data_IF_637458714408
#
_entry.id   IF_637458714408
#
_cell.length_a   1.000
_cell.length_b   1.000
_cell.length_c   1.000
_cell.angle_alpha   90.00
_cell.angle_beta   90.00
_cell.angle_gamma   90.00
#
_symmetry.space_group_name_H-M   'P 1'
#
loop_
_entity.id
_entity.type
_entity.pdbx_description
1 polymer ?
#
# COMPACT_ATOMS: atom_id res chain seq x y z
N UNK A 1 5.19 5.52 7.82
CA UNK A 1 4.18 5.66 8.94
C UNK A 1 3.40 6.35 8.55
N UNK A 2 3.42 7.75 8.91
CA UNK A 2 2.60 9.49 8.08
C UNK A 2 1.90 9.06 6.97
N UNK A 3 3.08 8.63 6.00
CA UNK A 3 2.48 8.82 4.59
C UNK A 3 1.45 7.74 4.53
N UNK A 4 1.63 6.28 5.03
CA UNK A 4 0.59 5.27 5.16
C UNK A 4 -0.86 5.22 5.66
N UNK A 5 -0.95 6.05 6.95
CA UNK A 5 -2.26 6.90 7.67
C UNK A 5 -2.47 7.87 6.47
N UNK A 6 -1.81 8.51 6.04
CA UNK A 6 -2.36 9.51 5.43
C UNK A 6 -3.15 9.13 3.88
N UNK A 7 -2.96 7.84 3.17
CA UNK A 7 -3.02 7.09 2.61
C UNK A 7 -4.88 6.08 2.84
N UNK A 8 -4.35 5.99 3.97
CA UNK A 8 -5.86 5.38 4.61
C UNK A 8 -7.07 6.72 4.86
N UNK A 9 -6.97 7.62 4.92
CA UNK A 9 -7.88 8.85 5.10
C UNK A 9 -7.75 8.92 4.05
N UNK A 10 -7.38 9.07 2.87
CA UNK A 10 -8.07 8.70 1.85
C UNK A 10 -9.02 8.02 1.25
N UNK A 11 -8.67 6.83 1.68
CA UNK A 11 -9.75 5.56 1.42
C UNK A 11 -10.90 5.85 2.30
N UNK A 12 -10.49 6.40 3.40
CA UNK A 12 -11.88 6.50 4.00
C UNK A 12 -12.80 7.76 3.89
N UNK A 13 -12.30 8.53 3.26
CA UNK A 13 -12.63 10.07 2.76
C UNK A 13 -13.60 9.56 1.42
N UNK A 14 -12.69 8.60 0.76
CA UNK A 14 -13.60 8.37 -0.83
C UNK A 14 -14.72 7.54 -0.28
N UNK A 15 -14.69 6.70 0.70
CA UNK A 15 -15.50 5.32 1.14
C UNK A 15 -17.09 6.40 1.71
N UNK A 16 -16.80 7.75 2.77
CA UNK A 16 -17.64 8.39 3.21
C UNK A 16 -18.46 9.40 2.02
N UNK A 17 -17.83 9.98 1.43
CA UNK A 17 -18.16 11.10 0.45
C UNK A 17 -19.39 9.86 -0.58
N UNK A 18 -18.86 8.76 -1.17
CA UNK A 18 -19.70 7.42 -1.84
C UNK A 18 -20.72 7.26 -1.21
N UNK A 19 -20.70 7.07 -0.11
CA UNK A 19 -21.81 6.70 0.95
C UNK A 19 -22.65 7.25 0.82
N UNK A 20 -22.40 9.10 0.39
CA UNK A 20 -23.67 9.91 0.67
C UNK A 20 -24.25 9.92 -0.92
N UNK A 21 -23.10 9.12 -1.75
CA UNK A 21 -24.14 9.41 -3.23
C UNK A 21 -24.84 8.55 -3.74
N UNK A 22 -24.84 7.33 -2.97
CA UNK A 22 -25.86 6.29 -3.07
C UNK A 22 -24.65 4.77 -2.69
N UNK A 23 -26.14 3.67 -2.52
CA UNK A 23 -25.46 2.48 -1.90
C UNK A 23 -24.76 1.74 -3.08
N UNK A 24 -25.58 1.97 -4.43
CA UNK A 24 -24.65 1.63 -5.62
C UNK A 24 -23.24 1.97 -5.84
N UNK A 25 -22.74 2.85 -5.85
CA UNK A 25 -21.37 4.03 -5.62
C UNK A 25 -20.29 3.53 -4.96
N UNK A 26 -21.21 3.49 -3.84
CA UNK A 26 -20.56 2.65 -2.13
C UNK A 26 -19.62 1.47 -2.55
N UNK A 27 -20.89 0.57 -3.20
CA UNK A 27 -20.55 -0.93 -3.40
C UNK A 27 -19.51 -1.06 -4.53
N UNK A 28 -19.88 -0.24 -5.64
CA UNK A 28 -19.32 -0.14 -6.57
C UNK A 28 -17.36 0.13 -6.23
N UNK A 29 -17.67 0.83 -5.39
CA UNK A 29 -16.43 1.70 -5.18
C UNK A 29 -15.18 0.35 -4.53
N UNK A 30 -15.97 0.13 -3.46
CA UNK A 30 -15.11 -1.48 -3.18
C UNK A 30 -14.76 -2.46 -4.27
N UNK A 31 -15.59 -2.95 -4.92
CA UNK A 31 -14.95 -3.70 -5.84
C UNK A 31 -14.12 -3.32 -6.62
N UNK A 32 -14.04 -2.23 -7.35
CA UNK A 32 -13.16 -1.57 -7.86
C UNK A 32 -11.90 -1.49 -7.32
N UNK A 33 -12.20 -0.82 -6.02
CA UNK A 33 -10.74 -0.66 -5.27
C UNK A 33 -9.93 -1.77 -4.51
N UNK A 34 -10.70 -2.64 -4.59
CA UNK A 34 -9.91 -4.60 -4.21
C UNK A 34 -9.05 -4.63 -5.77
N UNK A 35 -10.05 -4.25 -7.15
CA UNK A 35 -9.49 -4.64 -8.28
C UNK A 35 -8.12 -3.83 -8.17
N UNK A 36 -8.53 -2.44 -8.17
CA UNK A 36 -7.18 -1.38 -8.24
C UNK A 36 -6.21 -2.18 -7.80
N UNK A 37 -6.81 -2.13 -6.17
CA UNK A 37 -5.59 -2.63 -5.04
C UNK A 37 -4.41 -4.07 -5.66
N UNK A 38 -5.08 -5.07 -6.05
CA UNK A 38 -4.49 -6.22 -6.36
C UNK A 38 -3.54 -5.78 -7.63
N UNK A 39 -4.12 -4.84 -8.81
CA UNK A 39 -2.89 -4.35 -9.88
C UNK A 39 -1.85 -3.77 -9.50
N UNK A 40 -1.88 -2.81 -8.67
CA UNK A 40 -1.27 -1.95 -7.77
C UNK A 40 -0.21 -2.35 -7.22
N UNK A 41 -0.69 -3.83 -6.41
CA UNK A 41 0.48 -4.63 -5.37
C UNK A 41 1.07 -5.15 -6.55
N UNK A 42 1.38 -5.36 -8.05
CA UNK A 42 2.67 -5.61 -8.66
C UNK A 42 3.49 -4.71 -8.83
N UNK A 43 3.22 -3.27 -8.83
CA UNK A 43 3.99 -2.08 -9.24
C UNK A 43 4.72 -2.03 -7.79
N UNK A 44 3.91 -2.51 -6.24
CA UNK A 44 4.26 -2.05 -4.87
C UNK A 44 5.17 -3.09 -5.02
N UNK A 45 4.94 -4.78 -5.06
CA UNK A 45 5.92 -5.44 -5.01
C UNK A 45 7.62 -5.16 -5.45
N UNK A 46 7.38 -4.68 -6.98
CA UNK A 46 8.32 -4.54 -7.16
C UNK A 46 9.30 -3.52 -6.85
N UNK A 47 8.68 -2.68 -6.29
CA UNK A 47 9.07 -1.10 -5.38
C UNK A 47 9.88 -1.46 -4.25
N UNK A 48 9.69 -2.82 -3.67
CA UNK A 48 10.19 -3.18 -2.66
C UNK A 48 11.48 -3.83 -2.98
N UNK A 49 12.06 -4.64 -3.82
CA UNK A 49 12.76 -5.47 -4.22
C UNK A 49 13.70 -4.34 -4.80
N UNK A 50 13.57 -3.07 -5.75
CA UNK A 50 13.94 -1.98 -5.98
C UNK A 50 14.62 -0.94 -4.83
N UNK A 51 13.36 -0.84 -3.46
CA UNK A 51 14.14 0.02 -2.21
C UNK A 51 15.47 -1.03 -1.52
N UNK A 52 15.74 -2.28 -1.66
CA UNK A 52 16.33 -3.05 -0.85
C UNK A 52 17.36 -2.81 -1.66
N UNK A 53 17.55 -2.71 -3.14
CA UNK A 53 18.99 -2.67 -3.80
C UNK A 53 19.48 -1.48 -3.57
N UNK A 54 18.59 -0.34 -3.83
CA UNK A 54 18.55 1.10 -3.85
C UNK A 54 19.50 0.75 -2.28
N UNK A 55 18.75 0.62 -0.99
CA UNK A 55 19.46 0.61 0.39
C UNK A 55 20.78 -0.01 0.49
N UNK A 56 21.00 -1.00 -0.34
CA UNK A 56 22.49 -1.75 0.00
C UNK A 56 23.27 -0.78 -0.94
N UNK A 57 23.26 -0.55 -2.17
CA UNK A 57 24.10 0.78 -2.91
C UNK A 57 24.63 1.80 -1.79
N UNK A 58 23.43 2.21 -1.14
CA UNK A 58 23.44 3.49 -0.47
C UNK A 58 24.62 3.37 0.90
N UNK A 59 24.43 1.81 1.18
CA UNK A 59 25.06 1.28 2.63
C UNK A 59 27.15 1.00 2.12
N UNK A 60 26.68 0.55 0.83
CA UNK A 60 28.22 0.44 -0.05
C UNK A 60 28.80 1.84 -0.54
N UNK A 61 28.25 2.61 0.29
CA UNK A 61 28.62 4.17 -0.33
C UNK A 61 28.47 4.47 -2.02
N UNK A 62 28.13 3.24 -2.38
CA UNK A 62 28.40 3.46 -3.78
C UNK A 62 27.10 4.38 -4.42
N UNK A 63 26.99 5.68 -4.52
CA UNK A 63 25.88 6.43 -4.70
C UNK A 63 25.59 6.90 -6.19
N UNK A 64 26.77 6.54 -6.80
CA UNK A 64 26.75 6.90 -8.29
C UNK A 64 25.36 5.68 -8.46
N UNK A 65 26.25 4.13 -8.32
CA UNK A 65 25.35 2.88 -8.56
C UNK A 65 23.80 3.04 -7.89
N UNK A 66 23.55 3.63 -6.62
CA UNK A 66 22.39 3.93 -6.16
C UNK A 66 21.26 4.56 -7.41
N UNK A 67 22.04 5.92 -7.91
CA UNK A 67 20.93 6.28 -8.71
C UNK A 67 20.92 5.48 -10.28
N UNK A 68 21.68 4.82 -10.44
CA UNK A 68 21.79 4.25 -11.87
C UNK A 68 20.57 3.24 -11.96
N UNK A 69 20.48 2.27 -10.41
CA UNK A 69 19.66 1.35 -9.92
C UNK A 69 18.40 2.27 -9.86
N UNK A 70 18.32 3.77 -9.28
CA UNK A 70 16.85 4.35 -9.54
C UNK A 70 15.89 4.56 -10.71
N UNK A 71 16.69 4.63 -11.46
CA UNK A 71 16.21 4.98 -13.20
C UNK A 71 16.20 3.81 -13.57
N UNK A 72 16.52 2.69 -13.29
CA UNK A 72 16.19 1.16 -14.11
C UNK A 72 14.39 1.22 -13.47
N UNK A 73 14.45 0.97 -11.93
CA UNK A 73 12.84 0.65 -11.34
C UNK A 73 12.43 2.01 -12.05
N UNK A 74 12.40 3.15 -12.30
CA UNK A 74 11.89 4.18 -12.85
C UNK A 74 11.72 3.94 -14.21
N UNK A 75 12.10 3.96 -14.86
CA UNK A 75 11.90 3.36 -16.30
C UNK A 75 10.96 2.27 -16.06
N UNK A 76 11.19 0.86 -15.52
CA UNK A 76 10.32 -0.73 -15.60
C UNK A 76 8.76 0.11 -14.97
N UNK A 77 8.56 0.33 -13.83
CA UNK A 77 7.67 1.03 -13.45
C UNK A 77 6.56 1.99 -14.13
N UNK A 78 7.26 3.20 -14.82
CA UNK A 78 6.56 3.91 -16.02
C UNK A 78 5.82 2.87 -16.85
N UNK A 79 7.12 1.80 -17.42
CA UNK A 79 6.75 1.34 -18.84
C UNK A 79 5.40 0.19 -17.83
N UNK A 80 5.31 -0.18 -16.92
CA UNK A 80 4.66 -1.18 -16.24
C UNK A 80 3.28 -0.39 -16.09
N UNK A 81 3.11 1.12 -15.49
CA UNK A 81 1.73 1.57 -15.40
C UNK A 81 1.45 2.06 -17.09
N UNK A 82 2.11 1.92 -17.67
CA UNK A 82 1.35 2.23 -19.09
C UNK A 82 0.97 0.67 -19.37
N UNK A 83 1.11 -0.19 -19.44
CA UNK A 83 1.34 -1.89 -19.68
C UNK A 83 0.11 -2.35 -19.11
N UNK A 84 -0.26 -1.89 -17.46
CA UNK A 84 -1.22 -2.20 -16.56
C UNK A 84 -2.83 -1.15 -16.87
N UNK A 85 -2.53 0.23 -16.99
CA UNK A 85 -3.56 0.83 -17.88
C UNK A 85 -4.34 0.62 -18.97
N UNK A 86 -3.49 -0.15 -19.89
CA UNK A 86 -4.20 -0.23 -21.27
C UNK A 86 -4.74 -1.89 -20.95
N UNK A 87 -3.89 -2.60 -19.89
CA UNK A 87 -4.94 -3.84 -19.79
C UNK A 87 -6.36 -3.48 -18.91
N UNK A 88 -6.17 -2.45 -17.80
CA UNK A 88 -7.42 -2.71 -17.22
C UNK A 88 -8.61 -1.92 -18.34
N UNK A 89 -8.15 -1.24 -18.90
CA UNK A 89 -9.62 -0.61 -20.45
C UNK A 89 -9.57 -1.68 -21.02
N UNK A 90 -8.69 -2.59 -21.53
CA UNK A 90 -8.71 -4.00 -22.60
C UNK A 90 -9.70 -5.03 -22.15
N UNK A 91 -9.14 -5.64 -20.59
CA UNK A 91 -9.38 -6.93 -20.06
C UNK A 91 -10.69 -6.65 -18.92
N UNK A 92 -10.65 -5.55 -18.70
CA UNK A 92 -11.88 -5.43 -17.14
C UNK A 92 -13.18 -5.30 -16.99
N UNK A 93 -13.61 -5.34 -18.79
CA UNK A 93 -15.14 -4.85 -19.23
C UNK A 93 -15.21 -6.42 -19.60
N UNK A 94 -14.99 -6.82 -19.97
CA UNK A 94 -14.82 -8.55 -20.39
C UNK A 94 -14.84 -9.55 -18.73
N UNK A 95 -13.69 -9.07 -18.08
CA UNK A 95 -13.62 -10.06 -16.64
C UNK A 95 -14.77 -9.94 -15.89
N UNK A 96 -14.94 -8.42 -15.14
CA UNK A 96 -15.77 -8.08 -13.94
C UNK A 96 -17.36 -8.10 -15.22
N UNK A 97 -17.95 -8.03 -16.36
CA UNK A 97 -18.83 -8.66 -16.87
C UNK A 97 -19.66 -10.38 -16.15
N UNK A 98 -18.53 -10.89 -16.61
CA UNK A 98 -18.86 -12.52 -15.60
C UNK A 98 -19.11 -12.21 -14.64
N UNK A 99 -18.40 -11.75 -13.73
CA UNK A 99 -18.27 -11.48 -12.13
C UNK A 99 -19.11 -10.92 -11.34
N UNK A 100 -19.77 -9.66 -11.79
CA UNK A 100 -20.99 -8.92 -11.18
C UNK A 100 -21.77 -9.10 -11.49
N UNK A 101 -23.24 -9.65 -10.78
CA UNK A 101 -24.48 -9.49 -11.44
C UNK A 101 -25.41 -8.67 -11.39
N UNK A 102 -25.24 -7.51 -11.21
CA UNK A 102 -25.91 -6.30 -11.16
C UNK A 102 -25.49 -5.55 -12.24
N UNK A 103 -26.25 -5.05 -13.35
CA UNK A 103 -25.89 -4.12 -14.31
C UNK A 103 -24.97 -2.78 -13.89
N UNK A 104 -26.25 -2.23 -12.74
CA UNK A 104 -26.00 -0.84 -12.09
C UNK A 104 -24.53 -0.87 -12.18
N UNK A 105 -24.28 -1.73 -10.72
CA UNK A 105 -22.94 -2.20 -10.21
C UNK A 105 -21.80 -2.06 -11.04
N UNK A 106 -21.74 -2.86 -12.20
CA UNK A 106 -21.31 -3.15 -13.07
C UNK A 106 -20.68 -1.65 -13.73
N UNK A 107 -21.69 -0.99 -14.68
CA UNK A 107 -21.37 0.25 -15.01
C UNK A 107 -20.73 0.99 -13.91
N UNK A 108 -21.17 1.45 -12.56
CA UNK A 108 -20.07 2.24 -11.91
C UNK A 108 -18.32 1.72 -11.43
N UNK A 109 -18.97 0.37 -11.44
CA UNK A 109 -16.93 -0.23 -11.35
C UNK A 109 -16.26 0.13 -13.18
N UNK A 110 -16.84 0.09 -13.67
CA UNK A 110 -16.15 0.36 -15.18
C UNK A 110 -15.79 2.17 -15.43
N UNK A 111 -16.95 2.79 -14.71
CA UNK A 111 -16.94 4.07 -15.07
C UNK A 111 -15.83 4.57 -13.61
N UNK A 112 -15.48 4.13 -12.25
CA UNK A 112 -14.38 4.06 -11.45
C UNK A 112 -13.06 3.72 -12.58
N UNK A 113 -12.90 2.54 -12.75
CA UNK A 113 -12.13 2.23 -13.38
C UNK A 113 -11.53 2.93 -14.09
N UNK A 114 -12.31 3.17 -14.83
CA UNK A 114 -11.17 3.84 -16.09
C UNK A 114 -11.13 5.27 -16.03
N UNK A 115 -11.72 5.99 -15.20
CA UNK A 115 -10.73 7.02 -14.72
C UNK A 115 -9.36 6.89 -13.50
N UNK A 116 -9.81 5.83 -12.73
CA UNK A 116 -8.92 5.55 -11.57
C UNK A 116 -7.81 4.54 -11.92
N UNK A 117 -7.34 4.09 -13.49
CA UNK A 117 -6.36 3.86 -14.11
C UNK A 117 -5.57 4.79 -14.47
N UNK A 118 -5.67 5.63 -15.04
CA UNK A 118 -4.96 6.77 -14.67
C UNK A 118 -3.89 7.26 -14.07
N UNK A 119 -4.58 7.06 -12.68
CA UNK A 119 -3.75 7.09 -11.40
C UNK A 119 -2.33 6.13 -11.47
N UNK A 120 -2.46 4.63 -12.11
CA UNK A 120 -0.92 4.23 -12.37
C UNK A 120 -0.09 4.59 -12.74
N UNK A 121 -0.29 5.49 -14.19
CA UNK A 121 0.52 6.84 -14.55
C UNK A 121 1.12 7.59 -13.28
N UNK A 122 0.74 7.85 -12.33
CA UNK A 122 1.76 8.88 -11.21
C UNK A 122 1.60 7.84 -10.16
N UNK A 123 1.16 7.39 -9.63
CA UNK A 123 1.67 6.29 -8.39
C UNK A 123 2.46 5.73 -8.92
N UNK A 124 2.77 4.37 -9.86
CA UNK A 124 3.81 3.66 -10.09
C UNK A 124 5.42 4.60 -10.31
N UNK A 125 5.35 5.61 -10.70
CA UNK A 125 6.91 6.79 -10.45
C UNK A 125 7.35 7.33 -9.65
N UNK A 126 6.13 7.15 -8.92
CA UNK A 126 5.83 7.68 -7.23
C UNK A 126 6.45 6.44 -6.26
N UNK A 127 5.80 5.28 -6.61
CA UNK A 127 6.71 4.00 -5.95
C UNK A 127 8.30 4.33 -6.21
N UNK A 128 8.88 4.50 -7.41
CA UNK A 128 10.04 4.34 -7.33
C UNK A 128 11.09 5.62 -6.75
N UNK A 129 10.84 6.69 -6.77
CA UNK A 129 10.65 7.63 -5.99
C UNK A 129 10.82 7.40 -4.61
N UNK A 130 9.90 7.11 -3.66
CA UNK A 130 9.66 6.73 -2.29
C UNK A 130 10.57 5.45 -2.40
N UNK A 131 11.01 4.35 -2.91
CA UNK A 131 11.79 3.71 -2.74
C UNK A 131 13.45 4.00 -3.21
N UNK A 132 13.43 4.71 -3.72
CA UNK A 132 14.84 6.13 -3.16
C UNK A 132 15.12 6.38 -2.22
N UNK A 133 14.01 7.42 -1.47
CA UNK A 133 13.90 8.24 -0.49
C UNK A 133 14.22 6.98 0.80
N UNK A 134 13.25 6.00 0.58
CA UNK A 134 13.48 5.10 1.97
C UNK A 134 14.73 4.08 1.94
N UNK A 135 15.40 3.67 0.95
CA UNK A 135 16.84 3.43 0.45
C UNK A 135 17.78 4.23 1.06
N UNK A 136 17.84 5.66 0.67
CA UNK A 136 18.35 6.47 1.46
C UNK A 136 18.19 6.93 2.56
N UNK A 137 17.54 6.39 3.15
CA UNK A 137 16.82 6.75 4.73
C UNK A 137 16.37 8.26 4.74
N UNK A 138 16.34 9.13 3.85
CA UNK A 138 16.06 10.44 3.60
C UNK A 138 13.89 10.60 3.79
N UNK A 139 13.19 9.97 4.38
CA UNK A 139 11.75 10.04 4.21
C UNK A 139 11.29 10.98 4.45
N UNK A 140 11.31 12.37 5.01
CA UNK A 140 10.65 13.21 5.75
C UNK A 140 10.39 13.94 3.70
N UNK A 141 10.50 13.85 3.10
CA UNK A 141 9.92 14.31 1.50
C UNK A 141 8.76 13.21 1.24
N UNK A 142 8.51 12.28 1.89
CA UNK A 142 7.34 11.22 1.74
C UNK A 142 6.43 11.72 2.65
N UNK A 143 6.85 12.15 3.83
CA UNK A 143 5.37 12.79 4.79
C UNK A 143 4.25 14.26 4.07
N UNK A 144 5.59 15.29 3.75
CA UNK A 144 5.31 16.55 2.92
C UNK A 144 4.25 15.39 1.39
N UNK A 145 4.61 14.75 0.42
CA UNK A 145 3.90 14.44 -0.34
C UNK A 145 2.59 13.41 -0.47
N UNK A 146 2.66 12.60 1.10
CA UNK A 146 1.58 12.45 1.13
C UNK A 146 0.15 13.52 1.95
N UNK A 147 0.79 14.77 3.34
CA UNK A 147 0.11 15.39 2.95
C UNK A 147 -0.34 16.30 2.20
N UNK A 148 0.55 16.50 0.95
CA UNK A 148 -0.19 17.30 -0.18
C UNK A 148 -1.28 16.17 -0.90
N UNK A 149 -1.20 14.99 -0.72
CA UNK A 149 -2.35 13.74 -1.92
C UNK A 149 -3.70 14.19 -0.73
N UNK A 150 -3.66 13.80 0.44
CA UNK A 150 -4.69 14.30 1.08
C UNK A 150 -5.52 15.90 0.73
N UNK A 151 -4.51 16.49 1.36
CA UNK A 151 -5.14 18.37 0.84
C UNK A 151 -5.23 18.42 -0.33
N UNK A 152 -5.43 17.73 -1.10
CA UNK A 152 -5.37 17.80 -2.46
C UNK A 152 -6.98 16.79 -2.71
N UNK A 153 -6.82 15.41 -2.54
CA UNK A 153 -7.66 14.58 -2.52
C UNK A 153 -9.43 14.92 -1.93
N UNK A 154 -9.43 15.45 -0.49
CA UNK A 154 -10.50 15.94 0.48
C UNK A 154 -11.26 16.92 -0.48
N UNK A 155 -11.12 18.12 -1.02
CA UNK A 155 -11.77 19.33 -1.73
C UNK A 155 -11.63 18.87 -3.05
N UNK A 156 -10.81 17.90 -3.68
CA UNK A 156 -11.22 17.75 -4.80
C UNK A 156 -12.48 16.70 -5.27
N UNK A 157 -12.53 15.63 -4.16
CA UNK A 157 -12.89 14.76 -3.72
C UNK A 157 -14.52 15.47 -3.80
N UNK A 158 -14.63 16.35 -2.59
CA UNK A 158 -16.27 17.26 -2.69
C UNK A 158 -16.85 18.36 -3.81
N UNK A 159 -15.81 18.91 -4.57
CA UNK A 159 -16.13 19.67 -5.74
C UNK A 159 -16.59 18.46 -6.58
N UNK A 160 -15.61 17.73 -7.13
CA UNK A 160 -16.12 16.75 -8.71
C UNK A 160 -17.53 16.16 -8.13
N UNK A 161 -17.71 15.22 -6.36
CA UNK A 161 -18.47 14.75 -6.32
C UNK A 161 -19.56 15.04 -6.22
N UNK A 162 -19.88 16.29 -5.90
CA UNK A 162 -21.31 16.73 -5.64
C UNK A 162 -21.36 17.93 -6.18
N UNK A 163 -20.29 18.81 -6.50
CA UNK A 163 -20.26 20.44 -7.43
C UNK A 163 -20.56 19.85 -8.75
N UNK A 164 -19.51 19.47 -9.36
CA UNK A 164 -19.87 19.00 -10.59
C UNK A 164 -20.82 17.60 -11.20
N UNK A 165 -21.30 16.95 -9.79
CA UNK A 165 -22.58 15.81 -10.35
C UNK A 165 -21.34 14.37 -11.12
N UNK A 166 -20.59 14.45 -10.71
CA UNK A 166 -19.38 13.04 -11.72
C UNK A 166 -19.68 11.63 -10.69
N UNK A 167 -20.02 12.21 -9.68
CA UNK A 167 -20.44 10.41 -8.63
C UNK A 167 -19.22 9.95 -8.75
N UNK A 168 -19.10 8.65 -8.76
CA UNK A 168 -18.64 7.75 -8.60
C UNK A 168 -16.61 7.73 -9.70
N UNK A 169 -17.26 8.36 -10.68
CA UNK A 169 -16.13 8.85 -11.21
C UNK A 169 -15.09 10.07 -10.90
N UNK A 170 -15.78 11.16 -10.44
CA UNK A 170 -15.26 12.12 -9.21
C UNK A 170 -14.24 11.63 -8.46
N UNK A 171 -14.44 10.75 -8.02
CA UNK A 171 -13.68 9.97 -6.61
C UNK A 171 -12.61 9.80 -7.71
N UNK A 172 -12.74 8.95 -8.33
CA UNK A 172 -11.59 8.22 -9.37
C UNK A 172 -10.50 9.17 -10.32
N UNK A 173 -11.14 10.37 -10.32
CA UNK A 173 -10.58 11.46 -10.96
C UNK A 173 -9.86 11.73 -9.64
N UNK A 174 -10.57 12.30 -8.33
CA UNK A 174 -9.77 13.17 -7.39
C UNK A 174 -8.73 12.42 -6.60
N UNK A 175 -8.40 11.00 -7.14
CA UNK A 175 -7.58 10.30 -6.10
C UNK A 175 -6.57 10.14 -7.36
N UNK A 176 -6.57 10.40 -8.56
CA UNK A 176 -5.55 9.92 -9.17
C UNK A 176 -5.07 11.03 -9.35
N UNK A 177 -5.41 12.52 -9.51
CA UNK A 177 -5.24 13.79 -9.16
C UNK A 177 -4.17 13.82 -8.01
N UNK A 178 -4.90 13.48 -6.84
CA UNK A 178 -4.23 13.98 -5.66
C UNK A 178 -2.84 13.12 -5.57
N UNK A 179 -2.49 12.02 -6.33
CA UNK A 179 -1.27 10.90 -6.68
C UNK A 179 -0.40 11.44 -7.24
N UNK A 180 -1.05 12.62 -8.48
CA UNK A 180 -0.68 13.61 -9.34
C UNK A 180 0.45 14.65 -8.32
N UNK A 181 -0.25 14.88 -7.83
CA UNK A 181 0.05 15.87 -6.81
C UNK A 181 1.22 15.64 -6.20
N UNK A 182 1.12 14.22 -5.36
CA UNK A 182 2.30 13.89 -4.24
C UNK A 182 3.37 13.55 -5.43
N UNK A 183 3.46 13.31 -6.29
CA UNK A 183 4.62 12.52 -7.37
C UNK A 183 5.48 13.85 -7.92
N UNK A 184 4.48 15.21 -7.90
CA UNK A 184 5.27 16.84 -8.41
C UNK A 184 5.71 16.92 -6.87
N UNK A 185 5.49 17.18 -5.87
CA UNK A 185 5.93 17.21 -4.78
C UNK A 185 7.52 16.36 -4.73
N UNK A 186 7.23 15.27 -4.62
CA UNK A 186 8.43 14.53 -4.27
C UNK A 186 9.23 15.04 -5.68
N UNK A 187 8.99 15.46 -7.01
CA UNK A 187 10.14 15.42 -8.21
C UNK A 187 10.78 16.65 -7.56
N UNK A 188 9.78 17.71 -7.63
CA UNK A 188 10.80 19.07 -6.51
C UNK A 188 11.40 18.92 -5.72
N UNK A 189 10.91 18.00 -5.07
CA UNK A 189 12.18 18.09 -3.36
C UNK A 189 13.03 17.22 -4.04
N UNK A 190 12.93 16.00 -4.41
CA UNK A 190 13.95 16.04 -5.54
C UNK A 190 15.23 16.65 -6.17
N UNK A 191 14.44 17.49 -6.74
CA UNK A 191 15.81 19.12 -7.91
C UNK A 191 16.16 19.94 -6.50
N UNK A 192 15.46 19.53 -5.32
CA UNK A 192 15.97 21.24 -4.18
C UNK A 192 16.63 21.01 -3.14
N UNK A 193 16.57 19.00 -2.91
CA UNK A 193 17.42 18.94 -1.79
C UNK A 193 18.33 17.60 -1.94
N UNK A 194 18.46 17.30 -3.09
CA UNK A 194 19.41 15.55 -3.32
C UNK A 194 19.94 16.24 -4.47
N UNK A 195 21.34 15.97 -3.86
CA UNK A 195 22.64 16.40 -4.88
C UNK A 195 23.22 14.99 -5.85
N UNK A 196 22.30 15.73 -6.81
CA UNK A 196 22.25 15.24 -8.51
C UNK A 196 24.01 14.17 -9.04
N UNK A 197 25.05 15.10 -8.50
CA UNK A 197 25.82 14.62 -8.57
C UNK A 197 26.56 13.35 -7.63
N UNK A 198 26.18 13.66 -6.37
CA UNK A 198 26.17 12.43 -5.69
C UNK A 198 25.71 10.99 -6.09
N UNK A 199 24.75 11.67 -6.38
CA UNK A 199 23.91 10.33 -6.58
C UNK A 199 23.85 9.95 -8.11
N UNK A 200 24.65 10.34 -9.24
CA UNK A 200 25.01 10.16 -10.42
C UNK A 200 22.94 10.06 -10.48
N UNK A 201 22.33 11.27 -10.81
CA UNK A 201 20.83 11.26 -11.10
C UNK A 201 21.13 11.55 -12.68
N UNK A 202 21.83 10.62 -13.28
CA UNK A 202 21.44 10.57 -15.04
C UNK A 202 20.60 9.54 -15.60
N UNK A 203 19.74 9.89 -16.31
CA UNK A 203 18.79 8.62 -17.11
C UNK A 203 19.83 7.92 -17.87
N UNK A 204 20.48 7.11 -17.29
CA UNK A 204 20.72 6.04 -17.62
C UNK A 204 20.40 4.32 -17.71
N UNK A 205 20.02 3.94 -19.08
CA UNK A 205 19.07 2.34 -19.30
C UNK A 205 20.20 1.25 -19.18
N UNK A 206 20.11 0.57 -18.34
CA UNK A 206 21.27 -0.83 -18.28
C UNK A 206 20.81 -1.69 -18.24
N UNK A 207 20.03 -2.47 -19.54
CA UNK A 207 19.48 -3.74 -19.59
C UNK A 207 19.91 -5.11 -18.46
N UNK A 208 21.29 -5.08 -18.20
CA UNK A 208 21.76 -5.99 -17.43
C UNK A 208 21.70 -5.61 -15.83
N UNK A 209 21.75 -4.24 -15.63
CA UNK A 209 20.91 -3.84 -13.95
C UNK A 209 19.89 -4.37 -13.59
N UNK A 210 18.71 -3.93 -14.75
CA UNK A 210 17.12 -4.49 -14.58
C UNK A 210 16.91 -5.77 -14.57
N UNK A 211 17.56 -6.10 -15.18
CA UNK A 211 17.01 -7.83 -15.38
C UNK A 211 18.00 -8.56 -13.78
N UNK A 212 18.78 -7.76 -13.12
CA UNK A 212 19.44 -7.85 -11.76
C UNK A 212 18.15 -6.85 -10.87
N UNK A 213 17.77 -6.23 -11.30
CA UNK A 213 16.64 -5.80 -9.99
C UNK A 213 15.02 -6.50 -10.39
N UNK A 214 14.63 -7.03 -11.20
CA UNK A 214 13.44 -7.86 -11.68
C UNK A 214 13.60 -9.27 -10.90
N UNK A 215 14.63 -9.76 -11.31
CA UNK A 215 15.32 -11.07 -10.37
C UNK A 215 14.75 -10.71 -9.02
N UNK A 216 15.76 -10.39 -8.27
CA UNK A 216 15.51 -9.57 -6.75
C UNK A 216 13.59 -9.48 -6.41
N UNK A 217 12.58 -8.62 -7.44
CA UNK A 217 11.59 -8.01 -7.00
C UNK A 217 10.68 -9.18 -7.34
N UNK A 218 10.82 -9.60 -8.50
CA UNK A 218 9.78 -10.80 -8.98
C UNK A 218 8.94 -11.47 -7.96
N UNK A 219 10.07 -11.83 -6.78
CA UNK A 219 9.40 -12.92 -5.30
C UNK A 219 8.81 -11.99 -4.52
N UNK A 220 8.92 -10.27 -4.67
CA UNK A 220 8.59 -9.84 -3.73
C UNK A 220 7.07 -8.63 -4.51
N UNK A 221 6.71 -9.41 -6.11
CA UNK A 221 5.44 -8.38 -6.75
C UNK A 221 5.08 -9.77 -6.26
N UNK A 222 5.46 -11.46 -6.45
CA UNK A 222 4.25 -12.77 -6.41
C UNK A 222 4.09 -12.55 -5.01
N UNK A 223 5.00 -12.04 -4.01
CA UNK A 223 4.32 -11.68 -2.73
C UNK A 223 3.41 -10.89 -2.61
N UNK A 224 3.42 -9.92 -2.81
CA UNK A 224 2.25 -8.42 -2.88
C UNK A 224 0.71 -9.25 -2.86
N UNK A 225 0.87 -9.28 -4.45
CA UNK A 225 -0.07 -10.19 -5.02
C UNK A 225 -1.17 -11.24 -4.32
N UNK A 226 -0.02 -12.28 -3.81
CA UNK A 226 -0.58 -13.51 -3.00
C UNK A 226 -0.86 -12.76 -1.84
N UNK A 227 -0.89 -11.79 -0.96
CA UNK A 227 -1.00 -11.10 0.26
C UNK A 227 -2.51 -10.41 0.12
N UNK A 228 -3.09 -10.61 -0.89
CA UNK A 228 -4.68 -9.96 -1.11
C UNK A 228 -5.25 -10.64 -1.27
N UNK A 229 -4.89 -11.77 -2.25
CA UNK A 229 -5.69 -12.99 -2.94
C UNK A 229 -6.63 -13.69 -1.45
N UNK A 230 -5.83 -14.42 -0.57
CA UNK A 230 -6.70 -15.29 0.37
C UNK A 230 -7.58 -14.16 1.35
N UNK A 231 -7.70 -12.78 1.39
CA UNK A 231 -8.37 -11.76 1.76
C UNK A 231 -9.79 -11.72 0.84
N UNK A 232 -9.67 -11.75 -0.23
CA UNK A 232 -10.66 -11.94 -0.96
C UNK A 232 -11.54 -13.03 -0.90
N UNK A 233 -10.67 -14.32 -0.73
CA UNK A 233 -11.69 -15.67 -0.76
C UNK A 233 -12.07 -15.78 0.50
N UNK A 234 -11.35 -14.93 1.46
CA UNK A 234 -11.96 -15.13 3.05
C UNK A 234 -13.47 -14.42 3.09
N UNK A 235 -13.32 -13.28 2.05
CA UNK A 235 -14.85 -12.66 2.64
C UNK A 235 -15.80 -13.11 1.69
N UNK A 236 -15.54 -13.90 0.45
CA UNK A 236 -16.40 -14.51 -0.82
C UNK A 236 -16.96 -16.13 0.22
N UNK A 237 -16.09 -16.47 1.14
CA UNK A 237 -16.46 -17.52 2.49
C UNK A 237 -17.35 -17.29 3.18
N UNK A 238 -16.88 -16.00 3.68
CA UNK A 238 -18.13 -15.23 5.08
C UNK A 238 -19.31 -14.77 4.16
N UNK A 239 -19.43 -14.18 2.80
CA UNK A 239 -20.54 -14.18 2.49
C UNK A 239 -21.69 -15.08 2.34
N UNK A 240 -20.75 -16.41 2.31
CA UNK A 240 -22.06 -17.56 2.01
C UNK A 240 -22.24 -17.83 4.02
N UNK A 241 -21.90 -17.39 4.64
CA UNK A 241 -22.39 -17.58 5.96
C UNK A 241 -23.23 -16.91 6.70
N UNK A 242 -23.70 -15.70 5.88
CA UNK A 242 -24.31 -14.83 6.51
C UNK A 242 -23.97 -12.79 6.58
N UNK A 243 -25.27 -12.23 6.19
CA UNK A 243 -24.93 -11.11 6.36
C UNK A 243 -24.47 -10.39 7.54
N UNK A 244 -24.75 -10.64 8.76
CA UNK A 244 -23.82 -10.43 10.54
C UNK A 244 -22.96 -10.74 10.27
N UNK A 245 -22.58 -12.31 9.93
CA UNK A 245 -21.04 -11.99 10.02
C UNK A 245 -20.18 -11.52 8.75
N UNK A 246 -20.97 -11.33 7.52
CA UNK A 246 -19.90 -10.19 6.65
C UNK A 246 -19.84 -8.82 7.30
N UNK A 247 -20.87 -8.28 7.65
CA UNK A 247 -20.74 -7.07 8.07
C UNK A 247 -20.05 -7.04 9.60
N UNK A 248 -20.28 -8.11 10.92
CA UNK A 248 -19.13 -8.18 11.65
C UNK A 248 -17.47 -8.05 10.93
N UNK A 249 -17.27 -9.01 10.21
CA UNK A 249 -15.99 -9.26 9.51
C UNK A 249 -15.79 -7.80 8.46
N UNK A 250 -15.96 -7.34 8.35
CA UNK A 250 -15.70 -6.04 7.56
C UNK A 250 -15.43 -5.03 8.44
N UNK A 251 -16.09 -4.64 9.84
CA UNK A 251 -15.89 -3.84 10.92
C UNK A 251 -14.65 -4.30 11.47
N UNK A 252 -14.74 -5.47 11.77
CA UNK A 252 -12.90 -6.05 12.75
C UNK A 252 -11.63 -5.42 11.61
N UNK A 253 -12.22 -5.84 10.25
CA UNK A 253 -11.24 -5.89 9.22
C UNK A 253 -10.71 -4.27 9.04
N UNK A 254 -11.58 -3.39 9.26
CA UNK A 254 -11.79 -2.24 8.93
C UNK A 254 -10.78 -1.31 10.10
N UNK A 255 -11.04 -1.49 11.15
CA UNK A 255 -10.47 -1.26 12.67
C UNK A 255 -9.06 -1.99 12.34
N UNK A 256 -8.32 -3.39 12.38
CA UNK A 256 -7.22 -4.17 12.00
C UNK A 256 -6.25 -3.39 11.08
N UNK A 257 -6.98 -2.78 10.06
CA UNK A 257 -6.07 -2.44 8.59
C UNK A 257 -5.37 -1.28 9.60
N UNK A 258 -5.79 -0.28 10.59
CA UNK A 258 -4.79 0.78 10.77
C UNK A 258 -3.59 -0.16 11.81
N UNK A 259 -3.54 -1.02 12.50
CA UNK A 259 -3.01 -1.90 13.39
C UNK A 259 -1.38 -2.32 12.01
N UNK A 260 -2.28 -3.37 11.43
CA UNK A 260 -1.51 -3.43 10.02
C UNK A 260 -0.74 -2.48 9.37
N UNK A 261 -1.35 -1.57 9.31
CA UNK A 261 -0.59 -0.07 8.28
C UNK A 261 0.60 0.10 9.36
N UNK A 262 0.43 0.32 11.18
CA UNK A 262 1.68 0.79 11.70
C UNK A 262 3.07 -0.50 11.64
N UNK A 263 1.92 -1.88 11.83
CA UNK A 263 3.60 -3.00 11.66
C UNK A 263 3.84 -3.07 10.51
N UNK A 264 3.35 -2.64 9.34
CA UNK A 264 3.91 -3.27 7.90
C UNK A 264 4.81 -1.87 7.91
N UNK A 265 4.24 -0.57 8.02
CA UNK A 265 5.74 0.53 8.35
C UNK A 265 7.18 0.43 8.67
N UNK A 266 6.52 -0.47 9.50
CA UNK A 266 8.00 -1.05 10.73
C UNK A 266 8.84 -1.83 10.02
N UNK A 267 7.95 -2.87 9.92
CA UNK A 267 8.16 -4.37 8.54
C UNK A 267 9.69 -3.55 7.51
N UNK A 268 8.47 -3.10 6.41
CA UNK A 268 9.53 -2.03 5.46
C UNK A 268 10.66 -1.54 5.57
N UNK A 269 10.38 -0.66 6.54
CA UNK A 269 11.48 0.34 7.28
C UNK A 269 12.78 -0.82 7.20
N UNK A 270 12.23 -1.86 8.82
CA UNK A 270 13.73 -2.96 8.14
C UNK A 270 14.20 -3.59 7.55
N UNK A 271 13.87 -4.35 6.16
CA UNK A 271 13.97 -4.34 5.18
C UNK A 271 15.15 -3.26 4.76
N UNK A 272 14.61 -2.15 4.61
CA UNK A 272 15.55 -1.08 4.60
C UNK A 272 17.01 -1.03 4.83
N UNK A 273 17.11 -0.97 6.29
CA UNK A 273 17.93 -0.67 7.27
C UNK A 273 18.92 -2.40 7.33
N UNK A 274 18.14 -3.22 7.24
CA UNK A 274 18.48 -4.61 6.94
C UNK A 274 19.92 -4.28 5.57
N UNK A 275 19.34 -4.01 4.87
CA UNK A 275 20.17 -4.02 3.02
C UNK A 275 20.98 -2.87 3.34
N UNK A 276 20.97 -1.80 3.95
CA UNK A 276 22.09 -0.90 4.31
C UNK A 276 23.34 -1.04 5.18
N UNK A 277 22.88 -1.97 6.16
CA UNK A 277 24.08 -2.19 7.19
C UNK A 277 24.66 -3.25 6.86
N UNK A 278 24.00 -4.32 5.83
CA UNK A 278 24.59 -5.47 5.12
C UNK A 278 25.76 -4.73 4.15
N UNK A 279 25.22 -3.45 3.39
CA UNK A 279 25.91 -2.41 2.56
C UNK A 279 26.74 -2.17 3.05
N UNK A 280 27.05 -1.64 4.24
CA UNK A 280 28.01 -1.12 5.21
C UNK A 280 29.09 -2.54 5.66
N UNK A 281 28.71 -3.29 5.50
CA UNK A 281 29.44 -4.72 5.96
C UNK A 281 29.61 -5.02 7.34
N UNK A 282 28.88 -4.23 8.70
CA UNK A 282 28.44 -4.06 9.59
C UNK A 282 27.00 -5.17 9.81
N UNK A 283 27.85 -6.34 9.66
CA UNK A 283 26.54 -7.97 10.07
C UNK A 283 26.00 -8.06 11.23
N UNK A 284 26.99 -7.68 12.44
CA UNK A 284 27.09 -7.67 13.66
C UNK A 284 25.62 -6.87 14.26
N UNK A 285 25.18 -6.13 13.75
CA UNK A 285 24.36 -4.65 13.76
C UNK A 285 22.81 -5.22 12.95
N UNK A 286 22.82 -6.94 12.49
CA UNK A 286 21.50 -7.16 12.21
C UNK A 286 20.55 -7.20 12.69
N UNK A 287 20.84 -7.99 14.13
CA UNK A 287 19.80 -8.11 15.36
C UNK A 287 19.80 -7.58 16.13
N UNK A 288 20.40 -6.47 16.64
CA UNK A 288 20.04 -4.69 17.28
C UNK A 288 19.14 -3.94 16.92
N UNK A 289 19.51 -4.02 15.30
CA UNK A 289 18.57 -3.07 14.27
C UNK A 289 17.05 -3.71 14.51
N UNK A 290 16.79 -4.88 13.99
CA UNK A 290 15.51 -5.66 14.47
C UNK A 290 15.41 -5.21 15.39
N UNK A 291 15.87 -5.38 16.74
CA UNK A 291 15.26 -5.55 18.36
C UNK A 291 14.90 -4.01 18.13
N UNK A 292 15.75 -3.17 18.39
CA UNK A 292 15.17 -1.64 18.19
C UNK A 292 13.88 -1.44 17.30
N UNK A 293 13.80 -2.35 16.00
CA UNK A 293 12.49 -1.37 15.40
C UNK A 293 11.83 -2.39 16.00
N UNK A 294 11.29 -3.24 16.46
CA UNK A 294 10.41 -3.82 17.28
C UNK A 294 10.05 -3.49 18.32
N UNK A 295 10.97 -3.11 19.11
CA UNK A 295 10.95 -2.59 20.58
C UNK A 295 10.33 -0.54 20.48
N UNK A 296 10.50 0.14 18.98
CA UNK A 296 9.88 1.26 18.55
C UNK A 296 8.09 0.70 18.32
N UNK A 297 8.22 -0.40 17.55
CA UNK A 297 6.60 -0.60 16.51
C UNK A 297 5.68 -1.34 18.27
N UNK A 298 6.28 -2.06 19.15
CA UNK A 298 5.73 -2.01 20.54
C UNK A 298 5.35 -0.87 21.30
N UNK A 299 6.64 0.35 21.67
CA UNK A 299 5.84 1.22 22.00
C UNK A 299 5.19 1.81 21.36
N UNK A 300 4.98 1.91 20.07
CA UNK A 300 3.96 2.93 19.13
C UNK A 300 2.83 2.55 18.77
N UNK A 301 2.41 0.60 19.04
CA UNK A 301 1.30 0.09 18.91
C UNK A 301 0.54 -0.26 19.97
N UNK A 302 1.68 -0.56 21.24
CA UNK A 302 0.64 -0.93 22.43
C UNK A 302 -0.48 -0.14 22.45
N UNK A 303 -0.12 1.27 22.89
CA UNK A 303 -0.90 2.66 23.45
C UNK A 303 -1.87 2.25 22.79
N UNK A 304 -2.20 2.27 21.16
CA UNK A 304 -3.50 1.81 20.58
C UNK A 304 -4.20 0.86 20.56
N UNK A 305 -3.29 -0.17 20.79
CA UNK A 305 -4.07 -1.87 21.05
C UNK A 305 -5.21 -1.77 22.49
N UNK A 306 -4.62 -1.16 23.48
CA UNK A 306 -4.98 -0.46 24.67
C UNK A 306 -5.99 0.27 24.69
N UNK A 307 -6.03 1.61 24.00
CA UNK A 307 -7.15 2.52 23.41
C UNK A 307 -8.27 1.25 23.13
N UNK A 308 -8.08 1.05 21.55
CA UNK A 308 -9.20 -0.02 21.08
C UNK A 308 -9.95 -0.58 21.94
N UNK A 309 -9.11 -1.27 22.84
CA UNK A 309 -9.73 -2.62 23.93
C UNK A 309 -10.51 -1.84 24.63
N UNK A 310 -10.53 -0.90 25.16
CA UNK A 310 -11.19 -0.01 25.66
C UNK A 310 -12.13 0.83 25.36
N UNK A 311 -12.25 1.07 24.43
CA UNK A 311 -13.17 1.44 23.42
C UNK A 311 -13.84 0.70 22.22
N UNK A 312 -13.74 -0.14 22.29
CA UNK A 312 -13.77 -0.92 21.37
C UNK A 312 -15.61 -1.41 21.43
N UNK A 313 -16.74 -1.10 22.37
CA UNK A 313 -18.08 -0.99 22.09
C UNK A 313 -18.24 0.87 21.23
N UNK A 314 -17.76 1.68 21.99
CA UNK A 314 -17.71 3.18 20.81
C UNK A 314 -17.21 2.88 19.41
N UNK A 315 -15.89 2.32 19.22
CA UNK A 315 -15.15 1.82 17.74
C UNK A 315 -16.20 1.51 16.87
N UNK A 316 -17.17 0.48 17.56
CA UNK A 316 -17.84 -0.38 16.67
C UNK A 316 -18.91 0.39 16.59
N UNK A 317 -19.65 1.17 17.77
CA UNK A 317 -20.88 2.05 17.17
C UNK A 317 -20.98 3.26 16.75
N UNK A 318 -19.28 3.54 15.87
CA UNK A 318 -19.17 4.47 14.52
C UNK A 318 -19.83 3.62 13.05
N UNK A 319 -19.92 2.14 13.29
CA UNK A 319 -20.19 1.61 11.83
C UNK A 319 -21.55 1.27 12.00
N UNK A 320 -22.21 1.09 13.01
CA UNK A 320 -23.97 0.20 13.26
C UNK A 320 -24.18 0.62 14.53
N UNK A 321 -25.89 1.35 14.81
CA UNK A 321 -26.42 1.28 15.57
C UNK A 321 -27.25 -0.08 16.22
N UNK A 322 -26.71 -1.42 15.52
CA UNK A 322 -27.42 -2.22 15.53
C UNK A 322 -26.62 -3.05 17.48
N UNK A 323 -27.37 -2.70 18.22
CA UNK A 323 -26.76 -3.21 19.50
C UNK A 323 -26.37 -4.76 19.54
N UNK A 324 -27.12 -5.50 18.96
CA UNK A 324 -26.86 -7.22 18.47
C UNK A 324 -25.46 -7.45 17.66
N UNK A 325 -25.11 -6.50 16.90
CA UNK A 325 -23.85 -6.64 16.05
C UNK A 325 -22.52 -6.10 16.82
N UNK A 326 -22.85 -4.86 17.65
CA UNK A 326 -21.81 -4.39 18.09
C UNK A 326 -21.61 -5.55 19.78
N UNK A 327 -22.46 -6.47 20.43
CA UNK A 327 -22.39 -7.51 20.96
C UNK A 327 -21.55 -8.21 20.55
N UNK A 328 -22.26 -8.98 19.34
CA UNK A 328 -21.08 -9.89 18.77
C UNK A 328 -20.16 -9.81 18.36
N UNK A 329 -19.26 -8.32 17.91
CA UNK A 329 -18.65 -8.27 17.46
C UNK A 329 -17.28 -7.99 18.10
N UNK A 330 -17.43 -7.91 19.64
CA UNK A 330 -16.51 -7.92 20.41
C UNK A 330 -15.99 -9.10 20.47
N UNK A 331 -15.76 -10.21 20.56
CA UNK A 331 -14.88 -11.31 20.18
C UNK A 331 -14.07 -11.48 18.89
N UNK A 332 -14.37 -11.11 18.04
CA UNK A 332 -13.73 -10.99 16.91
C UNK A 332 -12.52 -9.98 16.58
N UNK A 333 -13.18 -8.60 17.10
CA UNK A 333 -12.48 -7.27 17.50
C UNK A 333 -11.35 -7.74 18.64
N UNK A 334 -11.29 -8.06 19.48
CA UNK A 334 -10.67 -8.28 20.42
C UNK A 334 -9.39 -9.47 19.52
N UNK A 335 -10.02 -10.39 19.50
CA UNK A 335 -8.80 -11.05 18.79
C UNK A 335 -7.55 -10.69 17.62
N UNK A 336 -8.89 -9.72 16.86
CA UNK A 336 -8.08 -9.24 15.85
C UNK A 336 -6.43 -8.44 15.98
N UNK A 337 -7.30 -7.75 17.18
CA UNK A 337 -6.58 -6.25 17.83
C UNK A 337 -5.14 -7.20 18.32
N UNK A 338 -5.60 -7.68 19.32
CA UNK A 338 -4.37 -8.84 20.04
C UNK A 338 -3.46 -9.24 18.94
N UNK A 339 -3.75 -9.24 17.97
CA UNK A 339 -2.77 -9.80 16.55
C UNK A 339 -1.97 -9.14 16.65
N UNK A 340 -2.08 -7.82 16.41
CA UNK A 340 -0.62 -6.85 16.06
C UNK A 340 0.21 -7.61 17.22
N UNK A 341 -0.05 -7.88 18.19
CA UNK A 341 1.28 -7.84 19.70
C UNK A 341 2.14 -9.39 18.97
N UNK A 342 1.58 -10.61 17.60
CA UNK A 342 1.67 -11.00 17.82
C UNK A 342 2.59 -11.47 16.00
N UNK A 343 1.81 -10.68 15.40
CA UNK A 343 2.17 -10.49 14.23
C UNK A 343 3.24 -9.76 13.18
N UNK A 344 3.67 -8.40 14.52
CA UNK A 344 4.42 -7.69 14.16
C UNK A 344 5.86 -8.28 14.10
N UNK A 345 6.18 -8.78 15.04
CA UNK A 345 7.47 -9.48 15.06
C UNK A 345 7.39 -10.51 13.62
N UNK A 346 6.52 -11.29 13.67
CA UNK A 346 6.69 -12.04 11.98
C UNK A 346 6.66 -10.86 11.29
N UNK A 347 5.98 -9.75 10.81
CA UNK A 347 6.51 -9.20 9.49
C UNK A 347 7.85 -8.06 9.34
N UNK A 348 8.29 -7.43 10.77
CA UNK A 348 9.87 -7.37 10.80
C UNK A 348 10.82 -8.19 10.61
N UNK A 349 10.67 -9.42 11.24
CA UNK A 349 12.01 -10.53 10.36
C UNK A 349 11.60 -10.75 9.48
N UNK A 350 10.28 -11.09 8.62
CA UNK A 350 10.17 -11.75 7.67
C UNK A 350 11.06 -10.47 6.18
N UNK A 351 10.55 -9.29 6.56
CA UNK A 351 10.96 -8.10 5.96
C UNK A 351 12.28 -7.71 6.00
N UNK A 352 13.12 -8.24 7.09
CA UNK A 352 14.10 -8.40 7.75
C UNK A 352 15.45 -9.23 6.73
N UNK A 353 14.55 -10.46 6.48
CA UNK A 353 15.41 -11.53 5.54
C UNK A 353 15.01 -11.40 4.29
N UNK A 354 13.58 -10.69 3.77
CA UNK A 354 14.09 -9.88 2.48
C UNK A 354 15.01 -8.94 2.16
N UNK A 355 14.94 -8.04 3.33
CA UNK A 355 16.27 -7.14 3.28
C UNK A 355 17.81 -7.28 2.83
N UNK A 356 18.09 -8.84 2.88
CA UNK A 356 19.33 -9.61 2.72
C UNK A 356 19.28 -9.91 1.50
N UNK A 357 18.09 -9.97 0.68
CA UNK A 357 17.85 -9.86 -0.79
C UNK A 357 17.39 -11.80 -1.21
N UNK A 358 16.92 -11.92 0.06
CA UNK A 358 16.60 -13.33 -0.26
C UNK A 358 14.94 -13.84 -0.29
N UNK A 359 14.34 -12.70 -0.94
CA UNK A 359 12.75 -12.85 -1.13
C UNK A 359 12.52 -14.24 -1.85
N UNK A 360 12.90 -14.71 -2.61
CA UNK A 360 12.63 -15.94 -2.66
C UNK A 360 12.11 -17.07 -1.27
N UNK A 361 12.79 -17.20 -0.19
CA UNK A 361 13.41 -17.06 0.95
C UNK A 361 11.55 -16.26 1.68
N UNK A 362 11.29 -15.45 1.43
CA UNK A 362 10.80 -14.43 1.98
C UNK A 362 9.13 -15.13 1.35
N UNK A 363 8.81 -14.73 0.22
CA UNK A 363 7.52 -15.55 -0.66
C UNK A 363 7.37 -17.04 -0.26
N UNK A 364 8.84 -18.03 0.27
CA UNK A 364 7.69 -19.50 0.52
C UNK A 364 7.59 -19.41 1.71
N UNK A 365 7.76 -18.33 2.40
CA UNK A 365 7.33 -18.56 4.31
C UNK A 365 5.97 -17.73 4.16
N UNK A 366 5.98 -16.87 3.13
CA UNK A 366 4.53 -16.46 2.81
C UNK A 366 3.29 -17.23 2.50
N UNK A 367 3.85 -18.16 1.57
CA UNK A 367 2.83 -19.11 1.06
C UNK A 367 2.62 -20.22 1.62
N UNK A 368 3.40 -20.74 2.54
CA UNK A 368 3.11 -21.61 4.10
C UNK A 368 2.30 -21.53 5.22
N UNK A 369 2.57 -20.35 5.33
CA UNK A 369 1.51 -19.40 6.48
C UNK A 369 0.34 -19.16 6.16
N UNK A 370 0.27 -18.70 4.51
CA UNK A 370 -1.28 -18.11 4.45
C UNK A 370 -2.17 -19.18 3.59
N UNK A 371 -1.34 -20.54 3.04
CA UNK A 371 -2.07 -21.68 2.11
C UNK A 371 -1.94 -22.46 3.37
#
# INVERSE_FOLDING_TARGET
MMSILMEQLINITDAVFLGHVGEVELGASAIAGIYYLAVYMLGFGFSIGLQVMIARRNGEQNYKATGKTFFQGLFFLSGLAVLLCLLIHAVSPYLLKRLISSPEIYQAVIHYLDWRSFGLLFSFPFLAIRSFFVGITHTKALSWSAVTAVTINMPLNYFLIFTLELGISGAAIASSLAEMGSLIVLCIYTKAKIDKDKYGLKPVYDGRLLIKVLNLSVWSMLHAFISVAPWFLFFVAIEHLGKTELAISNITRSVSAIFFVIANSFAVTTGSLVSNVIGAGARNELFPICHKVLKLGYAVGIPFVVVALLCNRWIVSFYTDNELLIELAFAPFVVMILNYTFALPGYVYLNAVGGTGKNKITFLFQVTTTC
#
